data_IF_499459814068
#
_entry.id   IF_499459814068
#
_cell.length_a   1.000
_cell.length_b   1.000
_cell.length_c   1.000
_cell.angle_alpha   90.00
_cell.angle_beta   90.00
_cell.angle_gamma   90.00
#
_symmetry.space_group_name_H-M   'P 1'
#
loop_
_entity.id
_entity.type
_entity.pdbx_description
1 polymer ?
#
# COMPACT_ATOMS: atom_id res chain seq x y z
N UNK A 1 -28.68 -0.18 -16.21
CA UNK A 1 -28.40 1.31 -15.66
C UNK A 1 -29.59 1.26 -14.74
N UNK A 2 -30.66 1.17 -14.53
CA UNK A 2 -31.92 1.19 -13.97
C UNK A 2 -31.58 0.15 -12.12
N UNK A 3 -30.47 -0.47 -12.33
CA UNK A 3 -30.31 -1.23 -10.75
C UNK A 3 -29.23 -0.16 -10.42
N UNK A 4 -28.30 0.17 -11.17
CA UNK A 4 -27.37 1.00 -10.70
C UNK A 4 -27.52 2.14 -9.84
N UNK A 5 -29.10 2.99 -11.06
CA UNK A 5 -29.74 4.19 -10.13
C UNK A 5 -30.21 4.01 -8.65
N UNK A 6 -31.44 2.64 -8.80
CA UNK A 6 -31.51 1.90 -7.80
C UNK A 6 -31.07 1.85 -6.42
N UNK A 7 -30.07 1.67 -6.40
CA UNK A 7 -28.18 1.68 -5.45
C UNK A 7 -28.07 2.78 -4.59
N UNK A 8 -27.92 3.92 -5.58
CA UNK A 8 -27.27 4.72 -5.88
C UNK A 8 -28.72 5.86 -5.10
N UNK A 9 -29.84 6.09 -5.42
CA UNK A 9 -30.50 6.63 -4.92
C UNK A 9 -31.02 6.35 -3.58
N UNK A 10 -31.38 4.67 -3.10
CA UNK A 10 -32.21 4.45 -2.05
C UNK A 10 -31.00 3.48 -1.35
N UNK A 11 -30.10 2.71 -1.80
CA UNK A 11 -29.04 1.98 -0.62
C UNK A 11 -28.28 3.12 -0.19
N UNK A 12 -27.53 3.61 -0.88
CA UNK A 12 -26.30 4.45 -0.02
C UNK A 12 -27.22 5.26 0.65
N UNK A 13 -28.11 6.42 0.48
CA UNK A 13 -28.71 6.90 1.48
C UNK A 13 -28.88 6.57 3.17
N UNK A 14 -29.55 5.06 2.57
CA UNK A 14 -29.99 4.24 4.49
C UNK A 14 -28.33 3.69 4.74
N UNK A 15 -27.03 2.64 4.07
CA UNK A 15 -26.30 2.90 3.93
C UNK A 15 -25.75 4.59 5.38
N UNK A 16 -25.33 5.59 4.84
CA UNK A 16 -24.79 6.53 5.12
C UNK A 16 -25.70 6.99 6.54
N UNK A 17 -26.86 6.83 6.27
CA UNK A 17 -27.52 6.76 8.00
C UNK A 17 -27.38 5.79 8.46
N UNK A 18 -26.80 4.61 8.30
CA UNK A 18 -26.56 3.48 9.17
C UNK A 18 -25.24 3.73 9.71
N UNK A 19 -24.30 3.49 8.54
CA UNK A 19 -22.71 4.27 9.13
C UNK A 19 -22.70 5.18 10.23
N UNK A 20 -23.47 6.32 9.95
CA UNK A 20 -23.31 7.43 10.69
C UNK A 20 -24.21 7.36 12.09
N UNK A 21 -25.08 6.62 12.50
CA UNK A 21 -25.82 6.05 13.78
C UNK A 21 -24.39 4.86 13.72
N UNK A 22 -23.71 4.33 13.50
CA UNK A 22 -22.82 3.16 13.93
C UNK A 22 -21.48 4.06 14.54
N UNK A 23 -20.89 5.05 13.20
CA UNK A 23 -19.72 5.77 14.18
C UNK A 23 -20.24 6.94 15.46
N UNK A 24 -21.61 6.98 15.23
CA UNK A 24 -21.86 7.85 16.47
C UNK A 24 -22.17 7.22 17.97
N UNK A 25 -22.63 5.79 17.60
CA UNK A 25 -23.05 5.32 18.99
C UNK A 25 -21.55 4.88 19.60
N UNK A 26 -20.79 4.56 18.49
CA UNK A 26 -19.16 3.96 18.86
C UNK A 26 -18.40 5.01 19.65
N UNK A 27 -18.61 6.18 19.11
CA UNK A 27 -18.22 6.94 19.92
C UNK A 27 -18.99 7.54 21.14
N UNK A 28 -19.79 7.14 21.78
CA UNK A 28 -20.04 7.49 22.47
C UNK A 28 -20.42 6.18 23.73
N UNK A 29 -20.00 5.44 23.48
CA UNK A 29 -20.53 4.52 23.81
C UNK A 29 -18.46 3.69 24.45
N UNK A 30 -17.67 4.01 23.44
CA UNK A 30 -16.18 3.82 24.46
C UNK A 30 -15.65 5.10 24.81
N UNK A 31 -14.57 4.79 26.07
CA UNK A 31 -13.59 5.81 26.55
C UNK A 31 -12.70 6.01 25.08
N UNK A 32 -12.18 5.34 24.35
CA UNK A 32 -11.16 5.63 23.83
C UNK A 32 -11.51 5.18 22.19
N UNK A 33 -11.20 5.51 21.10
CA UNK A 33 -11.12 4.89 19.59
C UNK A 33 -10.13 5.26 19.33
N UNK A 34 -9.29 3.57 19.09
CA UNK A 34 -7.66 3.98 18.22
C UNK A 34 -7.96 3.74 17.12
N UNK A 35 -7.08 4.50 16.22
CA UNK A 35 -6.94 4.67 14.86
C UNK A 35 -5.72 4.24 14.44
N UNK A 36 -6.08 3.86 13.32
CA UNK A 36 -4.50 3.10 12.71
C UNK A 36 -3.38 3.93 12.14
N UNK A 37 -4.53 5.21 11.51
CA UNK A 37 -3.55 6.57 11.15
C UNK A 37 -4.32 7.64 12.24
N UNK A 38 -3.66 8.88 12.42
CA UNK A 38 -4.14 9.86 12.72
C UNK A 38 -5.25 10.84 11.64
N UNK A 39 -4.33 10.18 10.36
CA UNK A 39 -4.94 11.15 9.42
C UNK A 39 -6.69 11.04 9.42
N UNK A 40 -7.71 9.29 9.48
CA UNK A 40 -8.67 9.25 9.42
C UNK A 40 -9.54 9.41 10.37
N UNK A 41 -8.85 10.86 11.29
CA UNK A 41 -10.07 11.27 12.29
C UNK A 41 -10.72 11.90 11.95
N UNK A 42 -10.93 12.71 10.67
CA UNK A 42 -11.39 13.79 10.36
C UNK A 42 -12.79 12.73 9.25
N UNK A 43 -11.91 12.02 8.71
CA UNK A 43 -13.10 11.25 8.58
C UNK A 43 -14.14 10.42 8.84
N UNK A 44 -13.37 9.76 10.56
CA UNK A 44 -14.30 9.26 11.19
C UNK A 44 -15.40 10.63 11.87
N UNK A 45 -14.61 11.44 12.26
CA UNK A 45 -15.99 12.75 12.86
C UNK A 45 -17.07 13.03 12.17
N UNK A 46 -16.79 13.28 10.22
CA UNK A 46 -17.39 13.66 9.28
C UNK A 46 -18.86 12.69 9.05
N UNK A 47 -18.14 11.20 9.05
CA UNK A 47 -19.13 9.90 9.05
C UNK A 47 -20.15 10.12 10.35
N UNK A 48 -19.75 10.14 11.42
CA UNK A 48 -20.04 10.05 12.63
C UNK A 48 -21.09 11.37 13.17
N UNK A 49 -20.45 12.65 12.27
CA UNK A 49 -21.22 13.96 12.72
C UNK A 49 -20.82 14.59 14.08
N UNK A 50 -19.42 14.35 14.48
CA UNK A 50 -19.05 14.25 15.56
C UNK A 50 -18.13 15.82 15.45
N UNK A 51 -18.08 16.39 16.47
CA UNK A 51 -17.74 17.99 16.63
C UNK A 51 -16.56 17.85 17.88
N UNK A 52 -16.25 16.64 18.81
CA UNK A 52 -15.87 16.12 19.66
C UNK A 52 -14.29 15.38 19.13
N UNK A 53 -13.68 15.53 19.28
CA UNK A 53 -12.36 14.49 19.09
C UNK A 53 -11.74 13.75 20.05
N UNK A 54 -11.83 14.30 21.45
CA UNK A 54 -10.83 13.88 22.64
C UNK A 54 -10.73 12.44 22.86
N UNK A 55 -11.63 11.47 22.47
CA UNK A 55 -11.59 9.97 22.68
C UNK A 55 -10.65 9.43 21.31
N UNK A 56 -9.74 10.34 20.68
CA UNK A 56 -9.11 9.89 19.63
C UNK A 56 -7.96 9.59 19.83
N UNK A 57 -6.88 8.08 19.61
CA UNK A 57 -5.64 7.97 19.66
C UNK A 57 -5.53 7.36 18.29
N UNK A 58 -4.39 7.42 18.06
CA UNK A 58 -3.52 6.88 16.99
C UNK A 58 -2.47 5.88 17.16
N UNK A 59 -2.24 4.42 16.88
CA UNK A 59 -1.89 3.68 17.38
C UNK A 59 -1.35 2.40 16.12
N UNK A 60 -0.46 2.71 15.05
CA UNK A 60 -0.46 2.16 13.66
C UNK A 60 -0.05 0.76 13.90
N UNK A 61 -0.47 -0.53 13.15
CA UNK A 61 0.60 -1.14 13.02
C UNK A 61 1.94 -1.68 13.35
N UNK A 62 2.11 -2.80 14.27
CA UNK A 62 3.62 -2.76 14.16
C UNK A 62 3.81 -3.65 12.48
N UNK A 63 5.50 -3.83 12.11
CA UNK A 63 5.99 -4.31 11.05
C UNK A 63 5.57 -5.78 11.35
N UNK A 64 5.62 -6.78 9.94
CA UNK A 64 5.13 -7.95 10.06
C UNK A 64 6.33 -9.32 10.72
N UNK A 65 7.79 -8.55 10.62
CA UNK A 65 8.86 -9.54 10.34
C UNK A 65 9.94 -9.33 11.84
N UNK A 66 10.28 -9.72 12.92
CA UNK A 66 11.29 -9.27 13.11
C UNK A 66 12.73 -8.85 12.43
N UNK A 67 12.50 -8.94 11.41
CA UNK A 67 13.96 -9.13 10.78
C UNK A 67 14.15 -7.88 9.68
N UNK A 68 15.48 -7.10 9.79
CA UNK A 68 15.44 -5.99 8.70
C UNK A 68 16.73 -6.75 7.84
N UNK A 69 16.60 -6.01 6.65
CA UNK A 69 17.44 -6.33 5.45
C UNK A 69 18.59 -5.66 6.18
N UNK A 70 19.85 -6.17 5.82
CA UNK A 70 21.03 -5.37 6.70
C UNK A 70 21.45 -4.80 5.44
N UNK A 71 22.11 -3.69 5.02
CA UNK A 71 22.57 -2.70 3.85
C UNK A 71 23.34 -3.36 3.63
N UNK A 72 24.56 -4.22 4.02
CA UNK A 72 25.20 -4.98 2.83
C UNK A 72 24.40 -5.79 1.50
N UNK A 73 23.55 -6.29 1.80
CA UNK A 73 22.38 -7.01 1.14
C UNK A 73 21.91 -5.69 0.17
N UNK A 74 22.06 -4.78 0.18
CA UNK A 74 20.85 -3.40 -0.81
C UNK A 74 21.47 -3.75 -2.70
N UNK A 75 23.22 -3.42 -2.22
CA UNK A 75 23.44 -4.00 -4.04
C UNK A 75 23.65 -5.28 -4.74
N UNK A 76 22.51 -6.36 -4.00
CA UNK A 76 22.46 -7.95 -4.20
C UNK A 76 21.13 -7.69 -5.02
N UNK A 77 20.10 -6.84 -4.66
CA UNK A 77 18.84 -6.79 -4.89
C UNK A 77 18.83 -6.95 -6.67
N UNK A 78 17.84 -7.27 -7.01
CA UNK A 78 17.51 -7.43 -8.47
C UNK A 78 16.76 -6.46 -9.15
N UNK A 79 16.66 -6.52 -10.61
CA UNK A 79 15.82 -5.21 -11.28
C UNK A 79 14.51 -6.14 -11.57
N UNK A 80 13.58 -5.93 -10.42
CA UNK A 80 12.23 -6.55 -9.96
C UNK A 80 11.80 -5.78 -9.35
N UNK A 81 10.70 -5.39 -9.98
CA UNK A 81 8.78 -4.59 -9.22
C UNK A 81 8.64 -6.05 -8.22
N UNK A 82 7.88 -5.76 -7.40
CA UNK A 82 7.47 -6.66 -6.75
C UNK A 82 5.51 -6.17 -6.43
N UNK A 83 4.91 -6.77 -6.67
CA UNK A 83 3.35 -6.83 -5.36
C UNK A 83 3.21 -8.06 -5.06
N UNK A 84 3.01 -7.51 -3.81
CA UNK A 84 2.33 -8.64 -2.61
C UNK A 84 1.04 -8.22 -2.01
N UNK A 85 -0.24 -9.30 -2.49
CA UNK A 85 -1.37 -8.77 -2.23
C UNK A 85 -1.99 -9.94 -2.42
N UNK A 86 -3.49 -9.73 -2.39
CA UNK A 86 -4.76 -10.34 -2.66
C UNK A 86 -4.83 -10.27 -3.85
N UNK A 87 -5.98 -10.93 -5.19
CA UNK A 87 -5.95 -10.57 -5.73
C UNK A 87 -6.99 -10.47 -5.95
N UNK A 88 -7.64 -8.89 -5.56
CA UNK A 88 -8.98 -8.34 -5.58
C UNK A 88 -8.60 -7.07 -6.45
N UNK A 89 -9.53 -7.19 -7.49
CA UNK A 89 -9.42 -6.36 -8.50
C UNK A 89 -10.55 -4.78 -7.76
N UNK A 90 -11.32 -5.09 -6.66
CA UNK A 90 -12.11 -3.93 -6.09
C UNK A 90 -11.34 -3.37 -5.10
N UNK A 91 -10.45 -4.22 -4.70
CA UNK A 91 -9.37 -2.60 -3.43
C UNK A 91 -8.16 -2.52 -3.82
N UNK A 92 -7.58 -4.03 -4.69
CA UNK A 92 -5.71 -3.59 -5.25
C UNK A 92 -5.77 -3.11 -6.96
N UNK A 93 -6.32 -3.20 -7.48
CA UNK A 93 -6.89 -2.94 -8.88
C UNK A 93 -5.48 -3.17 -9.54
N UNK A 94 -4.92 -3.93 -9.49
CA UNK A 94 -3.82 -4.93 -10.21
C UNK A 94 -3.82 -4.84 -11.60
N UNK A 95 -5.03 -4.69 -12.31
CA UNK A 95 -5.24 -4.09 -14.09
C UNK A 95 -4.52 -2.94 -14.49
N UNK A 96 -4.47 -2.10 -13.62
CA UNK A 96 -3.73 -0.82 -13.28
C UNK A 96 -2.09 -0.88 -13.71
N UNK A 97 -2.06 -1.79 -12.66
CA UNK A 97 -0.63 -2.06 -12.33
C UNK A 97 -0.23 -3.01 -13.58
N UNK A 98 -0.94 -4.01 -13.64
CA UNK A 98 0.13 -4.33 -15.75
C UNK A 98 -0.39 -3.14 -16.89
N UNK A 99 -1.16 -2.34 -16.56
CA UNK A 99 -1.01 -1.17 -18.00
C UNK A 99 0.04 -0.43 -17.72
N UNK A 100 0.30 0.10 -16.61
CA UNK A 100 2.05 1.10 -15.76
C UNK A 100 2.59 0.02 -16.62
N UNK A 101 2.99 -1.37 -16.36
CA UNK A 101 4.08 -2.27 -16.43
C UNK A 101 4.48 -2.14 -18.19
N UNK A 102 2.54 -2.19 -18.77
CA UNK A 102 2.96 -2.26 -20.22
C UNK A 102 3.70 -1.06 -21.10
N UNK A 103 3.74 -0.11 -20.18
CA UNK A 103 4.94 1.56 -20.35
C UNK A 103 6.30 0.88 -20.11
N UNK A 104 5.91 0.26 -19.33
CA UNK A 104 8.01 0.29 -18.64
C UNK A 104 8.32 -1.16 -20.00
N UNK A 105 7.84 -2.29 -19.97
CA UNK A 105 8.11 -3.42 -20.91
C UNK A 105 8.50 -2.81 -22.19
N UNK A 106 7.80 -1.79 -23.01
CA UNK A 106 7.99 -1.10 -23.96
C UNK A 106 9.33 -0.44 -24.20
N UNK A 107 9.25 0.16 -22.96
CA UNK A 107 10.68 1.22 -22.82
C UNK A 107 11.97 0.57 -23.16
N UNK A 108 12.99 0.75 -24.17
CA UNK A 108 14.13 -0.02 -24.19
C UNK A 108 15.02 0.31 -23.61
N UNK A 109 14.73 1.75 -22.89
CA UNK A 109 16.08 1.92 -21.34
C UNK A 109 16.00 0.90 -19.79
N UNK A 110 14.72 0.35 -20.23
CA UNK A 110 14.36 -0.87 -19.15
C UNK A 110 14.52 -2.11 -19.59
N UNK A 111 14.92 -2.39 -20.11
CA UNK A 111 15.32 -3.69 -20.86
C UNK A 111 15.79 -4.34 -19.48
N UNK A 112 15.65 -5.78 -19.22
CA UNK A 112 16.14 -6.41 -18.26
C UNK A 112 14.92 -6.41 -16.52
N UNK A 113 14.04 -5.93 -16.42
CA UNK A 113 12.99 -5.91 -15.47
C UNK A 113 12.44 -6.42 -15.19
N UNK A 114 11.51 -7.16 -14.40
CA UNK A 114 10.67 -7.88 -14.36
C UNK A 114 9.79 -8.08 -13.02
N UNK A 115 8.41 -8.07 -13.35
CA UNK A 115 7.53 -8.19 -12.56
C UNK A 115 6.90 -9.25 -12.23
N UNK A 116 7.31 -9.26 -10.75
CA UNK A 116 6.46 -10.61 -9.72
C UNK A 116 5.43 -9.87 -9.13
N UNK A 117 3.91 -10.88 -9.31
CA UNK A 117 3.08 -10.80 -8.56
C UNK A 117 2.93 -11.91 -7.15
N UNK A 118 3.36 -11.64 -5.97
CA UNK A 118 2.88 -13.17 -4.80
C UNK A 118 1.72 -12.60 -4.26
N UNK A 119 0.46 -13.28 -4.30
CA UNK A 119 -0.75 -13.70 -3.87
C UNK A 119 -1.56 -14.79 -4.48
N UNK A 120 -2.93 -14.49 -4.02
CA UNK A 120 -3.70 -15.14 -5.10
C UNK A 120 -4.94 -14.30 -4.64
N UNK A 121 -6.16 -15.32 -5.63
CA UNK A 121 -7.54 -14.54 -5.32
C UNK A 121 -8.30 -14.20 -6.66
N UNK A 122 -9.67 -14.00 -6.30
CA UNK A 122 -10.72 -14.68 -7.33
C UNK A 122 -10.34 -13.92 -9.21
N UNK A 123 -9.28 -12.56 -8.76
CA UNK A 123 -9.34 -11.92 -9.98
C UNK A 123 -7.71 -12.58 -11.01
N UNK A 124 -7.06 -13.62 -10.60
CA UNK A 124 -6.38 -13.94 -11.27
C UNK A 124 -6.00 -14.36 -12.22
N UNK A 125 -7.17 -15.23 -12.92
CA UNK A 125 -7.79 -15.22 -13.97
C UNK A 125 -7.99 -14.32 -15.44
N UNK A 126 -8.30 -13.43 -14.48
CA UNK A 126 -8.38 -11.99 -15.09
C UNK A 126 -6.89 -11.09 -15.58
N UNK A 127 -6.20 -11.01 -14.64
CA UNK A 127 -5.01 -10.57 -14.28
C UNK A 127 -3.88 -11.63 -15.53
N UNK A 128 -4.41 -13.17 -15.36
CA UNK A 128 -3.10 -13.68 -16.55
C UNK A 128 -3.74 -13.81 -18.22
N UNK A 129 -5.24 -13.32 -18.41
CA UNK A 129 -6.04 -12.93 -19.37
C UNK A 129 -5.24 -11.57 -19.97
N UNK A 130 -5.16 -10.60 -19.46
CA UNK A 130 -4.72 -9.41 -19.72
C UNK A 130 -3.47 -9.24 -19.90
N UNK A 131 -2.44 -9.98 -19.16
CA UNK A 131 -1.09 -10.41 -19.38
C UNK A 131 -0.81 -10.32 -20.91
N UNK A 132 -1.58 -11.63 -21.18
CA UNK A 132 -1.72 -12.43 -22.59
C UNK A 132 -2.17 -11.05 -23.24
N UNK A 133 -3.29 -10.54 -23.36
CA UNK A 133 -3.79 -9.49 -24.22
C UNK A 133 -3.06 -7.87 -24.41
N UNK A 134 -2.03 -7.97 -23.15
CA UNK A 134 -1.15 -6.95 -23.49
C UNK A 134 -0.13 -7.13 -24.13
N UNK A 135 0.31 -8.51 -23.97
CA UNK A 135 1.65 -9.33 -24.99
C UNK A 135 2.71 -9.10 -23.66
N UNK A 136 2.53 -8.85 -22.90
CA UNK A 136 3.93 -8.99 -21.78
C UNK A 136 4.22 -10.07 -21.54
N UNK A 137 5.88 -10.03 -21.22
CA UNK A 137 6.84 -11.20 -21.62
C UNK A 137 7.18 -11.41 -20.02
N UNK A 138 7.46 -10.67 -19.17
CA UNK A 138 8.37 -10.16 -18.39
C UNK A 138 7.24 -9.97 -17.18
N UNK A 139 6.31 -10.26 -16.78
CA UNK A 139 5.21 -10.88 -15.62
C UNK A 139 5.23 -12.31 -15.12
N UNK A 140 5.74 -12.53 -14.12
CA UNK A 140 5.09 -13.87 -12.74
C UNK A 140 4.44 -13.74 -11.85
N UNK A 141 3.63 -14.59 -12.20
CA UNK A 141 2.68 -14.88 -10.76
C UNK A 141 2.97 -16.25 -10.19
N UNK A 142 3.58 -15.60 -8.45
CA UNK A 142 4.25 -16.47 -7.55
C UNK A 142 3.03 -17.35 -7.07
N UNK A 143 1.83 -16.65 -7.19
CA UNK A 143 0.70 -17.89 -6.02
C UNK A 143 0.89 -17.09 -4.41
N UNK A 144 0.56 -18.00 -3.85
CA UNK A 144 0.60 -17.90 -2.21
C UNK A 144 1.85 -18.36 -1.44
N UNK A 145 2.99 -17.43 -1.21
CA UNK A 145 3.96 -17.82 -0.96
C UNK A 145 4.32 -17.16 0.03
N UNK A 146 5.39 -17.37 0.85
CA UNK A 146 5.99 -16.82 2.00
C UNK A 146 7.05 -15.57 1.36
N UNK A 147 6.43 -13.86 1.45
CA UNK A 147 6.83 -12.87 0.71
C UNK A 147 8.08 -12.39 0.76
N UNK A 148 8.92 -13.00 2.19
CA UNK A 148 10.24 -12.16 2.90
C UNK A 148 11.49 -12.51 1.66
N UNK A 149 11.51 -13.68 1.23
CA UNK A 149 12.54 -13.99 0.00
C UNK A 149 12.18 -12.81 -0.95
N UNK A 150 10.94 -12.33 -1.70
CA UNK A 150 10.69 -11.76 -2.75
C UNK A 150 11.47 -10.26 -2.21
N UNK A 151 10.17 -9.76 -0.92
CA UNK A 151 11.18 -8.35 -0.69
C UNK A 151 12.23 -8.35 -0.53
N UNK A 152 13.20 -9.42 0.02
CA UNK A 152 14.46 -9.49 0.14
C UNK A 152 15.45 -9.28 -1.25
N UNK A 153 14.97 -9.98 -2.40
CA UNK A 153 15.51 -9.82 -3.43
C UNK A 153 14.77 -8.69 -4.92
N UNK A 154 13.99 -8.11 -4.48
CA UNK A 154 13.29 -6.97 -5.30
C UNK A 154 14.24 -5.25 -5.04
N UNK A 155 13.85 -4.70 -6.13
CA UNK A 155 14.10 -3.42 -5.63
C UNK A 155 13.12 -2.34 -5.72
N UNK A 156 11.87 -2.36 -6.37
CA UNK A 156 10.98 -2.02 -6.30
C UNK A 156 10.15 -2.71 -5.44
N UNK A 157 8.76 -1.72 -4.96
CA UNK A 157 7.45 -2.19 -4.70
C UNK A 157 6.39 -1.45 -5.26
N UNK A 158 5.44 -2.15 -5.77
CA UNK A 158 3.99 -1.61 -6.88
C UNK A 158 2.83 -1.88 -5.72
N UNK A 159 2.49 -0.73 -5.76
CA UNK A 159 0.95 -0.34 -4.77
C UNK A 159 -0.49 0.19 -5.92
N UNK A 160 -1.22 -0.18 -6.27
CA UNK A 160 -2.24 0.12 -7.35
C UNK A 160 -3.52 0.12 -6.13
N UNK A 161 -3.30 0.17 -5.07
CA UNK A 161 -5.12 -0.18 -4.33
C UNK A 161 -5.93 1.14 -4.51
N UNK A 162 -6.80 0.93 -4.22
CA UNK A 162 -8.09 2.26 -4.16
C UNK A 162 -8.20 2.38 -2.64
N UNK A 163 -8.31 1.64 -1.65
CA UNK A 163 -8.25 2.00 -0.38
C UNK A 163 -7.88 1.00 0.35
N UNK A 164 -7.12 1.69 1.73
CA UNK A 164 -6.29 0.55 2.38
C UNK A 164 -6.62 1.26 4.44
N UNK A 165 -6.47 0.60 5.05
CA UNK A 165 -6.24 0.84 6.44
C UNK A 165 -4.93 1.11 6.85
N UNK A 166 -4.28 -0.08 6.92
CA UNK A 166 -2.99 0.11 7.45
C UNK A 166 -1.98 -0.64 6.48
N UNK A 167 -1.78 -0.64 5.55
CA UNK A 167 -1.31 -1.36 3.77
C UNK A 167 -0.27 -2.25 4.94
N UNK A 168 -0.14 -3.40 5.49
CA UNK A 168 1.37 -3.98 6.15
C UNK A 168 2.49 -4.10 4.97
N UNK A 169 1.83 -4.70 4.09
CA UNK A 169 2.90 -5.04 2.65
C UNK A 169 3.65 -3.88 2.10
N UNK A 170 2.87 -2.43 2.43
CA UNK A 170 3.63 -1.58 2.36
C UNK A 170 4.82 -1.13 3.49
N UNK A 171 4.59 -1.60 4.47
CA UNK A 171 5.18 -1.45 5.30
C UNK A 171 6.48 -2.72 5.60
N UNK A 172 5.97 -4.22 5.31
CA UNK A 172 7.15 -5.17 4.87
C UNK A 172 8.19 -4.70 4.19
N UNK A 173 7.44 -4.40 2.89
CA UNK A 173 8.04 -3.35 1.93
C UNK A 173 9.31 -2.68 2.18
N UNK A 174 9.18 -1.51 2.86
CA UNK A 174 10.34 -0.75 3.77
C UNK A 174 11.36 -1.79 4.18
N UNK A 175 10.53 -2.68 5.04
CA UNK A 175 11.48 -3.01 6.03
C UNK A 175 12.66 -4.05 5.45
N UNK A 176 12.54 -4.68 4.06
CA UNK A 176 13.83 -5.21 3.52
C UNK A 176 14.17 -4.33 2.22
N UNK A 177 13.73 -2.98 2.39
CA UNK A 177 14.40 -2.07 1.32
C UNK A 177 14.01 -2.60 -0.45
N UNK A 178 12.78 -2.75 -0.23
CA UNK A 178 12.24 -2.58 -1.34
C UNK A 178 10.91 -1.16 -1.52
N UNK A 179 11.23 -0.22 -2.36
CA UNK A 179 11.30 1.33 -2.45
C UNK A 179 10.37 1.18 -3.22
N UNK A 180 9.18 1.43 -2.65
CA UNK A 180 7.49 1.58 -2.35
C UNK A 180 7.01 2.45 -3.34
N UNK A 181 6.17 2.74 -4.69
CA UNK A 181 5.67 3.74 -5.49
C UNK A 181 4.29 2.72 -5.66
N UNK A 182 3.36 4.36 -4.83
CA UNK A 182 2.05 3.75 -4.81
C UNK A 182 0.86 4.78 -4.92
N UNK A 183 -0.18 4.32 -5.45
CA UNK A 183 -1.01 5.65 -5.75
C UNK A 183 -1.54 6.32 -4.41
N UNK A 184 -1.62 7.50 -4.55
CA UNK A 184 -2.02 8.14 -3.44
C UNK A 184 -3.59 8.14 -2.86
N UNK A 185 -4.50 7.15 -2.57
CA UNK A 185 -5.27 6.99 -2.04
C UNK A 185 -6.10 6.86 -1.22
N UNK A 186 -4.59 7.07 0.02
CA UNK A 186 -5.14 6.50 1.27
C UNK A 186 -4.43 7.63 2.12
N UNK A 187 -5.18 8.30 3.27
CA UNK A 187 -4.31 9.00 4.11
C UNK A 187 -3.26 8.73 4.88
N UNK A 188 -3.34 7.17 5.29
CA UNK A 188 -2.14 6.60 6.37
C UNK A 188 -0.89 6.61 5.03
N UNK A 189 -0.82 6.31 3.97
CA UNK A 189 0.26 6.40 2.98
C UNK A 189 1.34 7.54 3.49
N UNK A 190 0.36 8.37 3.45
CA UNK A 190 1.51 9.88 4.02
C UNK A 190 2.15 9.61 5.90
N UNK A 191 1.75 8.93 6.26
CA UNK A 191 2.32 8.54 7.42
C UNK A 191 3.26 7.64 7.89
N UNK A 192 3.53 6.46 6.02
CA UNK A 192 4.67 5.67 6.19
C UNK A 192 5.63 6.08 5.18
N UNK A 193 5.10 6.42 3.90
CA UNK A 193 5.56 7.30 2.73
C UNK A 193 6.62 8.71 3.14
N UNK A 194 7.74 8.90 3.08
CA UNK A 194 8.17 10.30 3.08
C UNK A 194 8.85 10.67 1.91
N UNK A 195 8.18 11.03 0.95
CA UNK A 195 7.80 11.91 -0.56
C UNK A 195 9.58 12.28 -0.92
N UNK A 196 9.93 10.91 -1.88
CA UNK A 196 11.28 11.13 -2.54
C UNK A 196 12.13 10.53 -1.45
N UNK A 197 12.27 10.30 -0.35
CA UNK A 197 13.04 9.86 1.00
C UNK A 197 13.50 8.52 0.98
N UNK A 198 11.78 7.72 1.18
CA UNK A 198 11.67 5.83 1.23
C UNK A 198 10.92 5.65 0.28
N UNK A 199 10.37 6.24 -0.61
CA UNK A 199 9.04 5.85 -1.76
C UNK A 199 8.50 7.41 -2.24
N UNK A 200 7.64 6.72 -2.87
CA UNK A 200 6.50 8.11 -3.56
C UNK A 200 5.53 7.84 -3.63
N UNK A 201 4.54 9.01 -3.59
CA UNK A 201 3.14 9.11 -3.88
C UNK A 201 2.94 9.76 -5.35
N UNK A 202 1.90 8.90 -6.00
CA UNK A 202 1.70 9.54 -7.15
C UNK A 202 0.43 9.70 -7.18
N UNK A 203 -0.25 10.54 -7.93
CA UNK A 203 -1.68 10.81 -8.35
C UNK A 203 -2.66 10.05 -8.86
N UNK A 204 -3.31 9.43 -7.78
CA UNK A 204 -4.60 8.45 -8.67
C UNK A 204 -5.11 8.59 -9.92
N UNK A 205 -4.69 7.73 -10.51
CA UNK A 205 -5.07 7.47 -11.80
C UNK A 205 -3.96 8.13 -13.01
N UNK A 206 -3.01 8.70 -12.26
CA UNK A 206 -2.17 9.23 -13.15
C UNK A 206 -0.59 8.05 -13.43
N UNK A 207 -1.25 7.31 -14.57
CA UNK A 207 -0.09 5.74 -14.85
C UNK A 207 0.81 6.59 -15.91
N UNK A 208 0.99 7.88 -16.08
CA UNK A 208 2.07 8.06 -16.60
C UNK A 208 2.98 8.58 -15.82
N UNK A 209 2.96 9.29 -15.26
CA UNK A 209 3.65 9.87 -13.84
C UNK A 209 4.11 8.74 -12.92
N UNK A 210 2.98 7.74 -12.89
CA UNK A 210 3.80 6.74 -11.77
C UNK A 210 4.91 5.65 -12.80
N UNK A 211 4.54 5.62 -14.37
CA UNK A 211 5.80 4.86 -15.10
C UNK A 211 7.10 6.18 -14.91
N UNK A 212 6.85 7.57 -15.18
CA UNK A 212 7.89 8.10 -15.34
C UNK A 212 8.62 7.82 -13.43
N UNK A 213 7.93 7.80 -12.67
CA UNK A 213 8.43 7.81 -11.07
C UNK A 213 9.18 6.39 -11.18
N UNK A 214 8.55 5.57 -11.95
CA UNK A 214 9.17 4.07 -11.95
C UNK A 214 10.63 4.30 -12.84
N UNK A 215 10.29 4.48 -13.95
CA UNK A 215 11.71 4.88 -14.71
C UNK A 215 12.96 5.65 -13.97
N UNK A 216 12.55 6.50 -13.66
CA UNK A 216 13.58 7.33 -13.21
C UNK A 216 14.52 6.50 -11.76
N UNK A 217 13.41 5.67 -10.86
CA UNK A 217 14.38 4.75 -10.11
C UNK A 217 15.23 3.61 -10.46
N UNK A 218 14.44 3.06 -11.68
CA UNK A 218 14.71 1.87 -12.46
C UNK A 218 16.32 2.20 -13.54
N UNK A 219 16.06 3.65 -13.79
CA UNK A 219 17.92 3.73 -14.52
C UNK A 219 18.89 4.65 -13.20
N UNK A 220 18.49 5.01 -12.03
CA UNK A 220 19.28 5.20 -11.14
C UNK A 220 19.54 4.41 -9.83
N UNK A 221 20.80 3.43 -10.16
CA UNK A 221 21.07 2.71 -9.37
C UNK A 221 21.74 3.12 -7.80
N UNK A 222 22.20 4.32 -7.97
CA UNK A 222 22.87 5.15 -6.58
C UNK A 222 21.72 5.77 -5.81
N UNK A 223 20.80 6.35 -6.57
CA UNK A 223 19.54 6.99 -5.76
C UNK A 223 18.68 5.46 -4.81
N UNK A 224 18.62 4.43 -5.86
CA UNK A 224 18.11 3.72 -5.25
C UNK A 224 18.61 2.69 -3.95
N UNK A 225 20.05 2.94 -3.92
CA UNK A 225 20.46 2.33 -2.73
C UNK A 225 20.46 3.10 -1.94
N UNK A 226 20.11 4.86 -1.87
CA UNK A 226 20.40 5.76 -0.56
C UNK A 226 18.70 5.18 -0.25
N UNK A 227 17.95 5.24 -1.00
CA UNK A 227 16.17 5.38 -1.02
C UNK A 227 15.58 4.06 -0.28
N UNK A 228 16.55 2.80 -0.35
CA UNK A 228 16.60 1.38 -0.41
C UNK A 228 17.17 1.20 1.31
N UNK A 229 18.19 2.14 1.95
CA UNK A 229 18.56 2.35 3.01
C UNK A 229 17.53 2.96 4.16
N UNK A 230 17.04 4.58 3.74
CA UNK A 230 16.22 5.45 4.23
C UNK A 230 14.91 4.50 4.35
N UNK A 231 14.31 3.69 3.48
CA UNK A 231 13.30 2.57 3.85
C UNK A 231 13.31 2.04 4.99
N UNK A 232 14.30 1.23 4.90
CA UNK A 232 14.54 0.19 5.76
C UNK A 232 14.88 1.14 7.96
N UNK A 233 15.50 2.17 7.59
CA UNK A 233 15.50 3.12 8.43
C UNK A 233 14.32 3.45 8.89
N UNK A 234 13.14 3.89 8.48
CA UNK A 234 11.93 4.44 8.16
C UNK A 234 10.90 3.55 8.92
N UNK A 235 11.17 2.26 8.33
CA UNK A 235 10.25 1.26 8.86
C UNK A 235 10.34 1.00 10.76
N UNK A 236 11.90 0.90 11.20
CA UNK A 236 11.87 1.10 12.28
C UNK A 236 11.35 1.80 13.69
N UNK A 237 10.67 2.85 12.78
CA UNK A 237 9.26 3.89 13.70
C UNK A 237 8.35 2.82 14.22
N UNK A 238 8.27 1.30 12.95
CA UNK A 238 6.84 0.78 13.64
C UNK A 238 7.32 -0.87 14.06
N UNK A 239 8.47 -1.06 14.90
CA UNK A 239 7.97 -2.11 15.32
C UNK A 239 7.61 -2.29 16.23
N UNK A 240 7.44 -4.09 16.92
CA UNK A 240 6.69 -4.56 17.54
C UNK A 240 6.80 -3.75 18.91
N UNK A 241 8.21 -3.66 19.66
CA UNK A 241 8.63 -3.00 20.89
C UNK A 241 7.73 -1.49 21.12
N UNK A 242 8.32 -0.76 20.00
CA UNK A 242 7.54 0.41 19.82
C UNK A 242 6.01 0.71 19.94
N UNK A 243 5.43 -0.01 19.21
CA UNK A 243 3.79 -0.38 19.02
C UNK A 243 3.33 -0.81 20.66
N UNK A 244 3.86 -1.66 21.34
CA UNK A 244 3.44 -2.29 22.29
C UNK A 244 3.72 -1.25 23.08
N UNK A 245 4.85 -0.48 23.26
CA UNK A 245 4.78 0.69 24.60
C UNK A 245 3.74 1.49 23.96
N UNK A 246 3.29 2.23 23.12
CA UNK A 246 1.98 2.72 22.83
C UNK A 246 1.22 2.35 23.40
N UNK A 247 0.79 0.99 23.70
CA UNK A 247 -0.64 0.21 24.01
C UNK A 247 -0.43 0.60 25.26
N UNK A 248 1.05 -0.09 25.81
CA UNK A 248 1.20 0.25 27.53
C UNK A 248 0.74 1.57 27.98
N UNK A 249 0.90 2.80 27.35
CA UNK A 249 0.99 3.83 27.57
C UNK A 249 -0.63 4.41 27.85
N UNK A 250 -1.05 3.67 26.43
CA UNK A 250 -2.79 4.19 26.63
C UNK A 250 -3.69 3.59 27.90
N UNK A 251 -3.21 2.17 27.51
CA UNK A 251 -4.14 1.40 29.14
C UNK A 251 -3.41 1.29 30.65
N UNK A 252 -2.57 2.57 30.50
CA UNK A 252 -2.06 3.01 32.21
C UNK A 252 -2.16 4.82 32.41
N UNK A 253 -3.07 4.87 31.42
CA UNK A 253 -3.78 6.53 31.03
C UNK A 253 -5.44 6.09 31.78
#
# INVERSE_FOLDING_TARGET
ALAKILIYLVYKPYMDKRFHRLYKTTYEQCDKIILLSSSYKEDYCRFGGLTDKSKFTSIPNAVSFDDFLDFQYIPRKQNTVLIVSRFDEVQKRISLALQIWKLIETDKDLFGWELKLVGFGESESDYKEQVKSLNLKHVSFEGKQNPVKYYKNSSLFMMTSLFEGWPMTLNESLQFGCIPIVYDTCASFHEIIIQGENGYLVTDGDERMFYLTMKKLMLDTGNRKIMSQKAIESSKRFTLDKIVNQWENLLND
#
